data_IF_260319245751
#
_entry.id   IF_260319245751
#
_cell.length_a   1.000
_cell.length_b   1.000
_cell.length_c   1.000
_cell.angle_alpha   90.00
_cell.angle_beta   90.00
_cell.angle_gamma   90.00
#
_symmetry.space_group_name_H-M   'P 1'
#
loop_
_entity.id
_entity.type
_entity.pdbx_description
1 polymer ?
#
# COMPACT_ATOMS: atom_id res chain seq x y z
N UNK A 1 -1.81 0.51 -0.80
CA UNK A 1 -3.33 0.04 -0.37
C UNK A 1 -4.24 0.98 0.30
N UNK A 2 -3.64 2.01 1.02
CA UNK A 2 -4.63 3.12 1.42
C UNK A 2 -4.45 4.29 0.99
N UNK A 3 -3.53 4.36 -0.06
CA UNK A 3 -3.51 5.69 -0.79
C UNK A 3 -4.71 5.24 -1.81
N UNK A 4 -4.62 4.48 -2.60
CA UNK A 4 -5.54 3.30 -3.99
C UNK A 4 -6.74 3.83 -3.52
N UNK A 5 -7.01 3.47 -2.33
CA UNK A 5 -8.46 3.30 -1.61
C UNK A 5 -8.94 4.66 -0.86
N UNK A 6 -8.25 5.72 -0.89
CA UNK A 6 -8.61 6.90 -0.50
C UNK A 6 -8.80 6.48 1.12
N UNK A 7 -8.31 6.31 1.64
CA UNK A 7 -8.67 6.04 2.91
C UNK A 7 -7.71 6.92 3.90
N UNK A 8 -7.92 7.83 4.53
CA UNK A 8 -7.31 8.95 5.29
C UNK A 8 -6.78 8.51 6.37
N UNK A 9 -7.75 7.93 7.37
CA UNK A 9 -7.12 7.46 8.50
C UNK A 9 -6.11 6.36 8.56
N UNK A 10 -6.56 5.26 7.22
CA UNK A 10 -5.69 4.22 6.79
C UNK A 10 -4.09 4.48 6.72
N UNK A 11 -4.30 5.66 6.00
CA UNK A 11 -3.20 6.28 5.31
C UNK A 11 -1.82 7.09 6.80
N UNK A 12 -2.86 7.71 8.03
CA UNK A 12 -2.22 8.10 8.72
C UNK A 12 -1.92 7.26 9.93
N UNK A 13 -3.07 5.90 9.88
CA UNK A 13 -2.19 4.73 10.90
C UNK A 13 -1.12 4.19 10.26
N UNK A 14 -0.95 3.97 8.98
CA UNK A 14 -0.11 3.07 8.03
C UNK A 14 1.11 4.05 8.40
N UNK A 15 1.13 5.33 8.37
CA UNK A 15 2.59 5.88 8.06
C UNK A 15 3.23 6.36 9.90
N UNK A 16 2.12 6.38 10.84
CA UNK A 16 2.37 6.42 12.07
C UNK A 16 3.44 4.91 12.92
N UNK A 17 2.45 3.79 12.04
CA UNK A 17 2.99 2.46 12.56
C UNK A 17 4.48 2.10 11.73
N UNK A 18 4.45 2.28 10.60
CA UNK A 18 5.56 2.74 9.77
C UNK A 18 6.83 3.10 10.58
N UNK A 19 6.63 4.56 10.59
CA UNK A 19 7.51 5.12 11.34
C UNK A 19 8.09 4.69 12.87
N UNK A 20 7.17 4.01 13.75
CA UNK A 20 7.52 3.09 15.25
C UNK A 20 7.78 1.63 14.85
N UNK A 21 7.90 1.06 13.93
CA UNK A 21 8.91 -0.05 13.15
C UNK A 21 9.55 0.25 12.46
N UNK A 22 10.59 1.38 12.81
CA UNK A 22 12.07 1.69 12.19
C UNK A 22 12.32 2.28 10.80
N UNK A 23 10.82 2.28 9.93
CA UNK A 23 10.75 2.98 8.82
C UNK A 23 12.07 4.67 8.60
N UNK A 24 12.34 4.84 7.90
CA UNK A 24 12.93 6.27 7.68
C UNK A 24 11.36 7.11 6.78
N UNK A 25 11.70 8.43 7.33
CA UNK A 25 10.71 9.27 6.38
C UNK A 25 10.13 8.96 5.15
N UNK A 26 11.69 8.91 4.41
CA UNK A 26 11.96 8.96 2.77
C UNK A 26 11.36 7.70 2.51
N UNK A 27 11.70 6.25 3.38
CA UNK A 27 10.97 4.87 3.29
C UNK A 27 9.56 5.00 3.39
N UNK A 28 8.72 5.88 4.22
CA UNK A 28 7.50 5.93 4.61
C UNK A 28 6.69 6.59 3.32
N UNK A 29 7.44 8.04 2.90
CA UNK A 29 6.75 8.69 1.63
C UNK A 29 7.36 7.38 0.42
N UNK A 30 8.05 6.86 -0.10
CA UNK A 30 7.88 6.25 -1.11
C UNK A 30 7.20 4.84 -1.08
N UNK A 31 6.73 3.97 -0.19
CA UNK A 31 6.19 3.32 0.26
C UNK A 31 4.99 3.91 -0.32
N UNK A 32 4.24 4.94 0.35
CA UNK A 32 3.27 5.36 -0.21
C UNK A 32 2.73 5.96 -1.38
N UNK A 33 4.04 5.91 -2.44
CA UNK A 33 3.45 6.12 -3.53
C UNK A 33 4.22 5.23 -4.62
N UNK A 34 4.23 3.96 -3.82
CA UNK A 34 4.47 2.81 -4.13
C UNK A 34 6.27 2.83 -4.71
N UNK A 35 7.14 3.09 -4.24
CA UNK A 35 8.36 3.17 -4.61
C UNK A 35 9.08 2.95 -3.34
N UNK A 36 10.07 1.86 -4.15
CA UNK A 36 11.49 1.24 -2.48
C UNK A 36 12.75 1.72 -3.63
N UNK A 37 13.94 1.82 -2.50
CA UNK A 37 15.27 1.53 -2.63
C UNK A 37 15.54 0.32 -2.97
N UNK A 38 14.89 -0.80 -1.99
CA UNK A 38 14.83 -2.08 -1.56
C UNK A 38 14.37 -2.83 -2.88
N UNK A 39 14.88 -3.79 -3.86
CA UNK A 39 14.52 -3.98 -5.31
C UNK A 39 13.27 -4.98 -5.00
N UNK A 40 13.46 -6.08 -3.94
CA UNK A 40 12.14 -6.95 -3.55
C UNK A 40 11.46 -5.86 -3.49
N UNK A 41 11.17 -5.20 -2.31
CA UNK A 41 10.29 -4.39 -1.71
C UNK A 41 9.31 -3.62 -2.68
N UNK A 42 10.43 -3.11 -3.79
CA UNK A 42 9.77 -2.42 -5.00
C UNK A 42 9.10 -3.25 -5.67
N UNK A 43 9.52 -4.60 -5.95
CA UNK A 43 8.89 -5.98 -6.82
C UNK A 43 7.45 -5.94 -6.19
N UNK A 44 7.19 -6.45 -4.64
CA UNK A 44 6.17 -6.20 -3.92
C UNK A 44 4.76 -5.01 -4.03
N UNK A 45 5.87 -4.00 -4.06
CA UNK A 45 4.85 -2.58 -4.05
C UNK A 45 4.06 -2.47 -5.87
N UNK A 46 4.99 -2.85 -6.63
CA UNK A 46 4.66 -2.60 -8.15
C UNK A 46 3.70 -4.21 -8.02
N UNK A 47 3.86 -5.01 -8.11
CA UNK A 47 2.40 -6.46 -7.97
C UNK A 47 1.40 -6.13 -7.23
N UNK A 48 1.94 -5.34 -6.04
CA UNK A 48 0.53 -5.14 -5.47
C UNK A 48 -0.53 -3.76 -5.86
N UNK A 49 0.12 -2.67 -6.48
CA UNK A 49 -0.46 -1.84 -7.21
C UNK A 49 -1.24 -2.44 -8.38
N UNK A 50 -0.51 -3.19 -9.03
CA UNK A 50 -1.40 -4.16 -10.19
C UNK A 50 -2.41 -4.46 -9.67
N UNK A 51 -2.78 -5.79 -8.90
CA UNK A 51 -3.63 -6.20 -8.18
C UNK A 51 -4.69 -5.14 -7.57
N UNK A 52 -4.43 -4.10 -7.06
CA UNK A 52 -5.17 -3.15 -6.66
C UNK A 52 -5.88 -2.87 -7.81
N UNK A 53 -5.19 -2.17 -8.48
CA UNK A 53 -5.80 -1.18 -9.48
C UNK A 53 -6.83 -2.16 -10.49
N UNK A 54 -6.39 -3.50 -11.36
CA UNK A 54 -7.20 -4.65 -11.61
C UNK A 54 -7.84 -5.40 -11.38
N UNK A 55 -8.09 -5.09 -9.73
CA UNK A 55 -9.19 -6.05 -8.80
C UNK A 55 -8.72 -7.26 -9.16
N UNK A 56 -7.28 -7.70 -9.05
CA UNK A 56 -6.84 -8.98 -8.69
C UNK A 56 -6.77 -9.41 -10.48
N UNK A 57 -7.04 -8.89 -11.82
CA UNK A 57 -6.94 -8.99 -12.60
C UNK A 57 -5.60 -8.85 -13.03
N UNK A 58 -4.50 -10.00 -13.14
CA UNK A 58 -3.01 -9.70 -13.36
C UNK A 58 -2.50 -10.19 -14.57
N UNK A 59 -1.62 -9.57 -15.17
CA UNK A 59 -0.92 -10.26 -16.50
C UNK A 59 -0.27 -11.31 -16.21
N UNK A 60 -0.08 -12.27 -17.16
CA UNK A 60 1.68 -13.38 -16.78
C UNK A 60 2.90 -12.69 -16.71
N UNK A 61 2.92 -11.80 -17.20
CA UNK A 61 4.03 -10.83 -17.45
C UNK A 61 4.35 -10.05 -15.88
N UNK A 62 3.06 -9.60 -15.05
CA UNK A 62 3.39 -9.01 -13.68
C UNK A 62 3.74 -9.91 -12.84
N UNK A 63 2.94 -10.81 -12.74
CA UNK A 63 3.12 -12.80 -12.00
C UNK A 63 4.65 -13.21 -11.38
N UNK A 64 5.04 -13.29 -13.15
CA UNK A 64 6.60 -13.29 -13.56
C UNK A 64 7.34 -12.37 -13.24
N UNK A 65 7.23 -11.01 -12.91
CA UNK A 65 8.35 -10.05 -12.32
C UNK A 65 8.08 -10.68 -11.10
N UNK A 66 6.91 -10.29 -10.21
CA UNK A 66 7.21 -10.40 -8.57
C UNK A 66 8.26 -11.96 -8.42
N UNK A 67 7.69 -13.20 -9.52
CA UNK A 67 8.24 -14.58 -9.13
C UNK A 67 9.95 -14.33 -9.51
N UNK A 68 10.17 -13.45 -10.34
CA UNK A 68 11.87 -13.47 -10.44
C UNK A 68 12.32 -12.25 -9.25
N UNK A 69 11.91 -11.80 -9.09
CA UNK A 69 12.84 -11.04 -7.50
C UNK A 69 12.59 -11.82 -6.39
N UNK A 70 12.36 -13.11 -6.69
CA UNK A 70 12.55 -14.35 -5.72
C UNK A 70 11.49 -14.49 -4.78
N UNK A 71 10.21 -13.90 -4.92
CA UNK A 71 9.09 -14.05 -4.10
C UNK A 71 8.51 -15.80 -4.58
N UNK A 72 8.34 -16.47 -3.24
CA UNK A 72 7.94 -17.86 -3.59
C UNK A 72 6.28 -17.86 -3.68
N UNK A 73 5.62 -18.54 -3.83
CA UNK A 73 4.25 -18.97 -4.21
C UNK A 73 3.35 -18.60 -3.00
N UNK A 74 3.79 -19.11 -1.47
CA UNK A 74 3.76 -18.55 -0.56
C UNK A 74 3.19 -17.20 -0.03
N UNK A 75 4.55 -16.24 -0.48
CA UNK A 75 4.94 -14.90 -0.21
C UNK A 75 3.75 -14.23 -1.21
N UNK A 76 3.57 -14.28 -2.50
CA UNK A 76 2.43 -14.03 -3.23
C UNK A 76 0.80 -14.39 -3.08
N UNK A 77 0.68 -15.02 -2.48
CA UNK A 77 -0.87 -15.66 -1.38
C UNK A 77 -0.41 -14.27 -0.27
N UNK A 78 0.63 -14.74 0.36
CA UNK A 78 0.52 -13.26 1.49
C UNK A 78 0.45 -11.89 0.93
N UNK A 79 0.97 -11.52 0.34
CA UNK A 79 0.62 -10.24 -0.40
C UNK A 79 -0.38 -9.99 -1.03
N UNK A 80 -0.83 -10.96 -1.26
CA UNK A 80 -2.90 -10.48 -1.81
C UNK A 80 -3.41 -10.71 -0.71
N UNK A 81 -2.73 -11.39 0.44
CA UNK A 81 -3.86 -11.46 1.82
C UNK A 81 -3.88 -10.24 2.59
N UNK A 82 -2.66 -9.53 2.75
CA UNK A 82 -2.36 -8.58 2.82
C UNK A 82 -2.86 -7.26 2.13
N UNK A 83 -3.04 -7.22 0.85
CA UNK A 83 -4.29 -6.25 -0.01
C UNK A 83 -5.30 -6.35 0.10
N UNK A 84 -5.94 -7.59 0.42
CA UNK A 84 -7.79 -8.03 0.91
C UNK A 84 -7.90 -7.47 2.44
N UNK A 85 -7.04 -7.66 3.33
CA UNK A 85 -6.94 -7.05 4.73
C UNK A 85 -7.21 -5.64 4.74
N UNK A 86 -6.40 -5.39 4.20
CA UNK A 86 -5.91 -3.31 3.94
C UNK A 86 -6.98 -3.42 3.32
N UNK A 87 -7.85 -3.78 2.08
CA UNK A 87 -9.06 -3.27 1.67
C UNK A 87 -9.92 -3.33 2.25
N UNK A 88 -10.56 -4.15 3.17
CA UNK A 88 -11.47 -4.35 4.10
C UNK A 88 -11.56 -3.28 5.03
N UNK A 89 -10.12 -3.25 5.99
CA UNK A 89 -10.43 -2.28 7.27
C UNK A 89 -10.10 -0.83 6.49
N UNK A 90 -9.34 -0.75 5.26
CA UNK A 90 -9.81 0.86 4.27
C UNK A 90 -11.38 0.86 4.33
N UNK A 91 -12.05 -0.17 4.04
CA UNK A 91 -13.68 0.59 4.05
C UNK A 91 -14.53 1.07 5.37
N UNK A 92 -14.04 -0.08 6.10
CA UNK A 92 -14.35 -0.07 7.44
C UNK A 92 -13.98 1.33 8.09
N UNK A 93 -12.98 1.85 8.43
CA UNK A 93 -12.49 3.14 8.15
C UNK A 93 -13.43 4.20 7.35
N UNK A 94 -13.20 4.08 6.25
CA UNK A 94 -14.36 5.21 5.46
C UNK A 94 -16.05 4.85 5.88
N UNK A 95 -16.17 3.65 5.47
CA UNK A 95 -17.97 3.57 6.22
C UNK A 95 -17.96 4.06 7.32
N UNK A 96 -17.09 3.46 7.95
CA UNK A 96 -17.32 4.11 10.16
C UNK A 96 -17.29 5.74 10.33
N UNK A 97 -16.62 6.20 9.21
CA UNK A 97 -16.04 7.71 9.71
C UNK A 97 -15.58 8.11 11.02
N UNK A 98 -14.41 7.06 11.17
CA UNK A 98 -13.58 7.02 12.22
C UNK A 98 -12.83 8.33 12.68
N UNK A 99 -12.70 8.76 13.24
CA UNK A 99 -12.05 10.26 13.79
C UNK A 99 -10.32 9.62 13.74
N UNK A 100 -9.39 10.66 13.37
CA UNK A 100 -8.45 10.18 13.01
C UNK A 100 -7.69 10.29 14.23
N UNK A 101 -7.54 9.39 14.95
CA UNK A 101 -6.34 9.04 16.47
C UNK A 101 -4.69 9.70 16.32
N UNK A 102 -4.47 9.57 15.08
CA UNK A 102 -3.26 9.23 14.65
C UNK A 102 -2.80 10.59 14.50
N UNK A 103 -1.29 10.71 14.20
CA UNK A 103 -0.64 12.32 13.78
C UNK A 103 -1.54 12.48 11.46
N UNK A 104 -2.31 13.14 11.37
CA UNK A 104 -2.78 13.45 10.72
C UNK A 104 -1.99 13.30 9.46
N UNK A 105 -2.30 12.30 8.21
CA UNK A 105 -1.69 12.45 6.69
C UNK A 105 -2.24 12.73 5.77
N UNK A 106 -2.18 13.92 5.21
CA UNK A 106 -2.75 14.07 3.84
C UNK A 106 -3.08 13.06 2.90
N UNK A 107 -3.80 12.69 2.16
CA UNK A 107 -3.35 11.83 0.96
C UNK A 107 -2.61 12.30 -0.45
N UNK A 108 -2.24 11.65 -1.09
CA UNK A 108 -0.84 11.97 -2.35
C UNK A 108 -1.73 12.58 -3.33
N UNK A 109 -2.87 12.14 -3.46
CA UNK A 109 -3.78 12.52 -4.51
C UNK A 109 -4.42 13.44 -4.61
N UNK A 110 -4.94 14.36 -3.33
CA UNK A 110 -5.36 15.07 -3.00
C UNK A 110 -4.44 16.58 -3.54
N UNK A 111 -3.41 15.84 -2.62
CA UNK A 111 -1.98 17.01 -2.72
C UNK A 111 -2.39 18.07 -4.12
N UNK A 112 -1.96 17.12 -5.38
CA UNK A 112 -2.33 17.65 -6.29
C UNK A 112 -3.32 18.22 -7.41
N UNK A 113 -4.10 17.99 -6.25
CA UNK A 113 -5.55 19.18 -6.63
C UNK A 113 -5.65 20.39 -6.10
N UNK A 114 -4.85 20.28 -5.77
CA UNK A 114 -4.43 22.09 -4.30
C UNK A 114 -3.54 22.73 -5.08
N UNK A 115 -2.70 22.51 -6.33
CA UNK A 115 -1.62 23.13 -7.30
C UNK A 115 -2.08 23.24 -8.47
#
# INVERSE_FOLDING_TARGET
AAEVTACQYCVSAHTALGAQSGLSEAEIVGARQASSADARAQAALTFAQAVLTNRGEVTSAELNAVREAGFSEGEVVEIVAHIALNVLTNYLGKVGQIDIDFPQVELLGRACAAS
#
